data_IF_828790100130
#
_entry.id   IF_828790100130
#
_cell.length_a   1.000
_cell.length_b   1.000
_cell.length_c   1.000
_cell.angle_alpha   90.00
_cell.angle_beta   90.00
_cell.angle_gamma   90.00
#
_symmetry.space_group_name_H-M   'P 1'
#
loop_
_entity.id
_entity.type
_entity.pdbx_description
1 polymer ?
#
# COMPACT_ATOMS: atom_id res chain seq x y z
N UNK A 1 37.81 53.82 28.85
CA UNK A 1 37.46 52.84 29.75
C UNK A 1 36.07 53.12 30.52
N UNK A 2 35.33 52.09 30.48
CA UNK A 2 35.08 50.15 30.01
C UNK A 2 34.27 50.12 29.59
N UNK A 3 33.96 49.64 28.31
CA UNK A 3 33.47 48.08 28.32
C UNK A 3 32.03 47.53 28.26
N UNK A 4 31.33 47.22 27.37
CA UNK A 4 30.32 46.37 26.79
C UNK A 4 29.88 45.27 28.27
N UNK A 5 28.61 45.03 28.66
CA UNK A 5 28.27 44.15 28.33
C UNK A 5 26.52 44.18 27.81
N UNK A 6 26.31 43.28 27.07
CA UNK A 6 25.09 42.64 26.36
C UNK A 6 24.68 41.58 27.37
N UNK A 7 23.55 41.22 27.73
CA UNK A 7 23.46 39.57 28.03
C UNK A 7 22.69 39.42 26.92
N UNK A 8 23.71 38.16 26.60
CA UNK A 8 23.12 37.26 25.40
C UNK A 8 22.59 36.15 26.06
N UNK A 9 21.18 36.20 26.10
CA UNK A 9 19.84 35.12 26.24
C UNK A 9 20.86 33.75 25.86
N UNK A 10 20.98 32.58 26.68
CA UNK A 10 21.09 31.65 26.35
C UNK A 10 20.11 30.72 25.00
N UNK A 11 20.77 30.58 23.85
CA UNK A 11 20.34 29.78 23.06
C UNK A 11 19.71 28.23 23.46
N UNK A 12 18.48 28.27 24.08
CA UNK A 12 18.58 26.75 23.85
C UNK A 12 18.27 25.99 22.96
N UNK A 13 19.37 25.01 22.64
CA UNK A 13 19.49 24.29 21.65
C UNK A 13 18.40 23.28 21.64
N UNK A 14 16.86 23.71 20.72
CA UNK A 14 15.79 22.88 21.04
C UNK A 14 16.32 21.57 20.23
N UNK A 15 16.74 20.56 20.88
CA UNK A 15 16.70 18.84 20.29
C UNK A 15 15.74 18.83 19.48
N UNK A 16 14.84 19.39 18.26
CA UNK A 16 14.19 18.52 17.71
C UNK A 16 14.36 17.07 17.64
N UNK A 17 13.06 16.63 18.64
CA UNK A 17 13.35 15.01 18.93
C UNK A 17 12.49 14.86 17.28
N UNK A 18 13.21 14.29 16.37
CA UNK A 18 12.23 13.88 15.28
C UNK A 18 11.61 12.40 15.66
N UNK A 19 10.40 12.99 15.42
CA UNK A 19 9.14 12.40 16.19
C UNK A 19 8.83 11.57 14.65
N UNK A 20 9.74 10.10 14.95
CA UNK A 20 9.03 9.18 12.95
C UNK A 20 7.59 9.46 13.53
N UNK A 21 7.65 10.03 12.55
CA UNK A 21 5.60 10.75 12.49
C UNK A 21 5.02 8.97 11.11
N UNK A 22 5.64 9.10 10.31
CA UNK A 22 5.34 8.23 9.60
C UNK A 22 5.24 6.69 9.79
N UNK A 23 4.03 6.07 9.85
CA UNK A 23 3.88 4.71 10.10
C UNK A 23 4.13 3.66 8.97
N UNK A 24 4.10 4.94 7.73
CA UNK A 24 4.26 4.03 6.26
C UNK A 24 5.78 4.48 5.74
N UNK A 25 6.28 3.69 5.31
CA UNK A 25 7.65 3.91 4.71
C UNK A 25 7.23 3.17 3.51
N UNK A 26 8.02 4.79 2.29
CA UNK A 26 7.35 4.05 0.98
C UNK A 26 9.27 4.11 0.18
N UNK A 27 9.01 3.10 -0.64
CA UNK A 27 10.22 3.02 -1.66
C UNK A 27 9.47 2.93 -2.93
N UNK A 28 10.04 4.10 -3.90
CA UNK A 28 9.47 4.13 -5.32
C UNK A 28 10.61 3.40 -6.37
N UNK A 29 9.86 3.04 -7.39
CA UNK A 29 10.66 2.50 -8.31
C UNK A 29 10.36 2.67 -9.83
N UNK A 30 10.63 3.61 -10.55
CA UNK A 30 10.86 3.73 -11.84
C UNK A 30 10.26 3.45 -12.98
N UNK A 31 9.90 2.93 -14.46
CA UNK A 31 9.48 2.52 -15.62
C UNK A 31 11.25 1.91 -15.46
N UNK A 32 11.38 0.84 -16.30
CA UNK A 32 12.78 0.19 -16.54
C UNK A 32 12.81 1.46 -17.87
N UNK A 33 14.38 2.19 -18.35
CA UNK A 33 14.38 2.32 -19.71
C UNK A 33 14.49 1.74 -20.65
N UNK A 34 14.26 0.85 -20.72
CA UNK A 34 14.35 -0.38 -21.17
C UNK A 34 13.13 -0.79 -21.75
N UNK A 35 12.09 -0.63 -21.14
CA UNK A 35 10.44 -1.07 -21.27
C UNK A 35 10.07 -0.58 -22.48
N UNK A 36 9.81 -1.26 -23.42
CA UNK A 36 9.15 -1.05 -24.34
C UNK A 36 7.89 0.19 -24.48
N UNK A 37 7.14 0.52 -23.49
CA UNK A 37 5.99 1.04 -23.35
C UNK A 37 6.08 1.57 -21.71
N UNK A 38 5.96 2.72 -21.86
CA UNK A 38 5.92 3.78 -20.60
C UNK A 38 4.05 3.76 -20.35
N UNK A 39 3.85 2.84 -18.98
CA UNK A 39 2.57 2.80 -18.90
C UNK A 39 2.33 4.34 -17.70
N UNK A 40 1.25 4.54 -17.99
CA UNK A 40 0.28 6.33 -17.03
C UNK A 40 0.10 5.69 -15.62
N UNK A 41 -0.24 4.21 -15.81
CA UNK A 41 -1.58 4.40 -14.57
C UNK A 41 -0.09 3.78 -13.20
N UNK A 42 0.06 4.08 -12.09
CA UNK A 42 1.03 3.66 -11.11
C UNK A 42 0.45 2.38 -10.41
N UNK A 43 1.49 1.55 -10.26
CA UNK A 43 1.61 0.60 -9.21
C UNK A 43 1.39 0.96 -7.93
N UNK A 44 0.82 0.30 -6.83
CA UNK A 44 0.65 0.96 -5.42
C UNK A 44 0.94 -0.48 -4.82
N UNK A 45 1.80 -0.74 -4.29
CA UNK A 45 2.20 -2.01 -3.49
C UNK A 45 1.39 -2.13 -2.30
N UNK A 46 0.55 -2.35 -1.00
CA UNK A 46 0.13 -2.27 0.23
C UNK A 46 1.00 -3.17 1.07
N UNK A 47 1.97 -3.30 1.86
CA UNK A 47 2.46 -4.02 2.68
C UNK A 47 2.52 -3.88 3.76
N UNK A 48 2.00 -4.41 5.03
CA UNK A 48 2.10 -4.39 6.43
C UNK A 48 3.17 -5.19 7.03
N UNK A 49 3.77 -4.52 8.18
CA UNK A 49 4.75 -4.91 8.89
C UNK A 49 3.84 -5.07 10.42
N UNK A 50 4.15 -6.04 10.60
CA UNK A 50 3.26 -6.38 11.67
C UNK A 50 4.18 -6.22 12.94
N UNK A 51 4.33 -5.28 14.30
CA UNK A 51 5.06 -5.35 14.82
C UNK A 51 6.54 -5.20 15.30
N UNK A 52 6.88 -4.79 14.05
CA UNK A 52 8.18 -4.42 13.19
C UNK A 52 8.84 -5.61 12.73
N UNK A 53 7.74 -6.71 12.27
CA UNK A 53 7.99 -8.17 11.80
C UNK A 53 7.70 -7.81 9.75
N UNK A 54 8.33 -7.84 9.04
CA UNK A 54 8.44 -7.64 7.51
C UNK A 54 7.77 -8.83 7.15
N UNK A 55 6.74 -9.22 6.53
CA UNK A 55 6.14 -9.64 5.57
C UNK A 55 7.65 -9.78 4.47
N UNK A 56 7.78 -11.24 3.88
CA UNK A 56 8.82 -11.92 3.30
C UNK A 56 8.62 -10.88 2.11
N UNK A 57 9.86 -9.69 1.40
CA UNK A 57 10.13 -8.43 0.79
C UNK A 57 9.46 -8.65 -0.96
N UNK A 58 8.31 -9.21 -0.89
CA UNK A 58 7.77 -9.78 -2.56
C UNK A 58 7.09 -8.53 -2.63
N UNK A 59 7.27 -7.42 -2.19
CA UNK A 59 6.95 -5.92 -3.31
C UNK A 59 8.59 -5.78 -4.05
N UNK A 60 9.96 -5.97 -3.02
CA UNK A 60 10.55 -5.66 -4.29
C UNK A 60 11.18 -6.64 -5.48
N UNK A 61 10.23 -7.68 -5.64
CA UNK A 61 10.32 -8.67 -6.57
C UNK A 61 9.27 -8.00 -7.66
N UNK A 62 8.05 -7.46 -7.15
CA UNK A 62 6.90 -7.10 -8.45
C UNK A 62 7.32 -5.87 -8.43
N UNK A 63 7.46 -4.80 -7.92
CA UNK A 63 8.09 -3.58 -8.52
C UNK A 63 9.69 -3.87 -9.37
N UNK A 64 10.53 -4.65 -9.55
CA UNK A 64 11.27 -4.82 -10.54
C UNK A 64 10.43 -5.59 -11.70
N UNK A 65 9.80 -6.23 -11.25
CA UNK A 65 8.59 -7.02 -12.81
C UNK A 65 7.89 -6.03 -13.44
N UNK A 66 6.84 -5.07 -12.50
CA UNK A 66 6.84 -3.83 -12.82
C UNK A 66 7.22 -2.98 -13.54
N UNK A 67 8.71 -2.28 -13.14
CA UNK A 67 9.58 -1.55 -14.15
C UNK A 67 9.87 -2.34 -15.40
N UNK A 68 10.14 -3.12 -15.33
CA UNK A 68 10.22 -3.99 -16.81
C UNK A 68 8.82 -3.67 -17.71
N UNK A 69 8.26 -3.92 -17.31
CA UNK A 69 6.53 -3.97 -17.89
C UNK A 69 6.44 -3.05 -18.35
N UNK A 70 7.08 -1.25 -17.87
CA UNK A 70 7.30 -0.22 -18.11
C UNK A 70 6.22 0.68 -16.76
N UNK A 71 5.37 0.14 -15.92
CA UNK A 71 5.16 0.48 -15.00
C UNK A 71 5.89 1.25 -13.87
N UNK A 72 5.74 2.65 -13.09
CA UNK A 72 6.20 3.15 -12.03
C UNK A 72 5.81 1.95 -11.16
N UNK A 73 5.94 2.09 -9.96
CA UNK A 73 5.53 1.38 -8.76
C UNK A 73 6.20 2.32 -7.64
N UNK A 74 5.12 1.93 -6.21
CA UNK A 74 5.24 2.49 -5.07
C UNK A 74 5.11 1.11 -3.89
N UNK A 75 6.12 0.82 -3.23
CA UNK A 75 5.76 0.31 -2.01
C UNK A 75 5.16 1.04 -0.91
N UNK A 76 4.30 1.20 -0.65
CA UNK A 76 3.86 1.50 1.14
C UNK A 76 4.03 0.52 2.17
N UNK A 77 4.83 0.62 2.43
CA UNK A 77 4.98 -0.13 3.76
C UNK A 77 4.79 0.17 5.37
N UNK A 78 3.50 -0.47 5.75
CA UNK A 78 2.53 0.03 6.67
C UNK A 78 3.44 -0.76 8.36
N UNK A 79 3.46 -0.29 9.37
CA UNK A 79 3.92 -0.10 10.20
C UNK A 79 2.65 -0.29 10.97
N UNK A 80 2.03 -1.31 11.25
CA UNK A 80 1.05 -1.70 12.08
C UNK A 80 1.28 -2.02 13.67
N UNK A 81 0.77 -1.39 15.02
CA UNK A 81 0.71 -1.63 15.98
C UNK A 81 -0.62 -2.64 16.67
N UNK A 82 -0.10 -3.49 17.43
CA UNK A 82 -1.21 -4.33 17.80
C UNK A 82 -1.98 -3.67 18.97
N UNK A 83 -1.89 -2.40 18.87
CA UNK A 83 -2.49 -1.54 20.02
C UNK A 83 -3.37 -0.52 19.34
N UNK A 84 -3.27 -0.23 18.14
CA UNK A 84 -3.94 0.61 17.15
C UNK A 84 -5.04 0.11 16.10
N UNK A 85 -6.15 0.24 16.60
CA UNK A 85 -7.23 -0.44 15.75
C UNK A 85 -7.55 0.21 14.57
N UNK A 86 -7.10 1.41 14.41
CA UNK A 86 -8.33 2.65 13.49
C UNK A 86 -7.29 2.43 12.27
N UNK A 87 -7.95 2.40 11.53
CA UNK A 87 -8.05 2.23 10.02
C UNK A 87 -7.72 3.89 9.42
N UNK A 88 -8.16 4.62 10.01
CA UNK A 88 -7.94 5.97 9.49
C UNK A 88 -6.75 6.13 9.40
N UNK A 89 -5.77 6.28 10.44
CA UNK A 89 -4.45 6.88 10.27
C UNK A 89 -3.91 6.47 8.56
N UNK A 90 -3.89 5.00 9.12
CA UNK A 90 -3.49 4.51 7.43
C UNK A 90 -3.87 4.88 6.22
N UNK A 91 -5.51 5.25 6.30
CA UNK A 91 -5.97 5.99 5.17
C UNK A 91 -5.33 7.00 4.96
N UNK A 92 -5.37 8.15 5.96
CA UNK A 92 -4.37 9.20 5.69
C UNK A 92 -3.31 9.52 5.46
N UNK A 93 -2.25 8.32 5.69
CA UNK A 93 -0.87 8.14 5.26
C UNK A 93 -1.18 7.42 3.65
N UNK A 94 -1.36 6.71 3.49
CA UNK A 94 -1.58 5.92 2.31
C UNK A 94 -2.17 6.76 1.26
N UNK A 95 -3.11 8.03 1.55
CA UNK A 95 -3.79 9.11 1.06
C UNK A 95 -2.89 9.89 0.32
N UNK A 96 -1.68 10.42 1.05
CA UNK A 96 -0.64 11.43 0.90
C UNK A 96 0.52 10.54 -0.08
N UNK A 97 0.39 9.23 0.29
CA UNK A 97 1.45 8.86 -0.83
C UNK A 97 0.83 8.67 -1.87
N UNK A 98 -0.35 8.61 -2.22
CA UNK A 98 -1.32 8.23 -3.59
C UNK A 98 -1.37 9.77 -4.43
N UNK A 99 -1.55 10.66 -3.29
CA UNK A 99 -1.46 11.88 -4.17
C UNK A 99 -0.46 12.30 -4.73
N UNK A 100 0.94 11.61 -4.44
CA UNK A 100 2.37 12.35 -4.75
C UNK A 100 2.69 11.41 -6.52
N UNK A 101 1.89 10.30 -6.68
CA UNK A 101 2.34 9.27 -7.89
C UNK A 101 2.01 9.31 -8.92
N UNK A 102 0.92 10.18 -9.46
CA UNK A 102 0.43 10.28 -11.02
C UNK A 102 -0.81 11.14 -10.95
N UNK A 103 -1.11 11.43 -12.43
CA UNK A 103 -2.84 12.21 -12.59
C UNK A 103 -3.48 11.35 -12.24
N UNK A 104 -2.82 10.02 -12.75
CA UNK A 104 -4.07 8.88 -13.09
C UNK A 104 -4.07 8.05 -11.37
N UNK A 105 -5.15 7.50 -11.29
CA UNK A 105 -5.72 6.69 -9.76
C UNK A 105 -5.01 5.00 -10.15
N UNK A 106 -4.28 4.93 -9.05
CA UNK A 106 -3.32 3.79 -8.64
C UNK A 106 -3.70 2.19 -8.77
N UNK A 107 -3.46 1.40 -9.84
CA UNK A 107 -3.41 0.12 -9.01
C UNK A 107 -2.77 0.00 -8.43
N UNK A 108 -3.57 -0.55 -6.84
CA UNK A 108 -3.38 -1.40 -5.92
C UNK A 108 -3.56 -2.68 -5.85
N UNK A 109 -2.17 -3.27 -4.70
CA UNK A 109 -1.77 -4.37 -4.82
C UNK A 109 -2.18 -4.72 -3.50
N UNK A 110 -2.49 -5.79 -2.66
CA UNK A 110 -2.21 -5.99 -1.41
C UNK A 110 -2.02 -7.57 -0.76
N UNK A 111 -1.41 -7.35 0.07
CA UNK A 111 -0.94 -9.20 0.03
C UNK A 111 -0.93 -9.47 1.61
N UNK A 112 -1.90 -10.12 2.38
CA UNK A 112 -2.49 -10.33 3.51
C UNK A 112 -3.92 -9.48 3.50
N UNK A 113 -4.38 -10.26 4.51
CA UNK A 113 -6.44 -9.59 5.00
C UNK A 113 -5.85 -8.65 5.49
N UNK A 114 -4.91 -8.11 6.47
CA UNK A 114 -4.83 -7.08 6.95
C UNK A 114 -4.64 -5.76 6.10
N UNK A 115 -3.14 -6.23 5.43
CA UNK A 115 -3.61 -4.97 3.76
C UNK A 115 -4.80 -5.33 3.15
N UNK A 116 -5.33 -5.60 2.65
CA UNK A 116 -6.71 -5.66 2.67
C UNK A 116 -7.82 -5.08 2.92
N UNK A 117 -8.09 -4.81 4.63
CA UNK A 117 -8.83 -4.16 5.51
C UNK A 117 -8.45 -2.78 5.07
N UNK A 118 -7.25 -2.18 5.21
CA UNK A 118 -6.34 -1.03 5.01
C UNK A 118 -7.03 -0.68 2.87
N UNK A 119 -6.58 -1.22 2.53
CA UNK A 119 -7.16 -1.31 0.95
C UNK A 119 -8.74 -1.07 0.87
N UNK A 120 -9.60 -1.77 1.40
CA UNK A 120 -10.78 -1.43 1.34
C UNK A 120 -11.76 0.18 2.10
N UNK A 121 -10.45 -0.01 3.03
CA UNK A 121 -10.37 1.16 3.70
C UNK A 121 -10.32 2.72 2.86
N UNK A 122 -9.04 2.19 2.13
CA UNK A 122 -9.21 3.40 1.34
C UNK A 122 -9.81 3.82 -0.09
N UNK A 123 -10.37 2.55 -0.64
CA UNK A 123 -11.20 2.32 -1.99
C UNK A 123 -12.56 2.82 -2.02
N UNK A 124 -13.06 2.74 -0.41
CA UNK A 124 -14.31 3.72 -0.04
C UNK A 124 -14.66 4.90 0.26
N UNK A 125 -13.30 5.72 0.28
CA UNK A 125 -12.82 6.78 -0.17
C UNK A 125 -12.04 7.39 -1.21
N UNK A 126 -11.60 6.94 -2.09
CA UNK A 126 -10.78 7.26 -3.35
C UNK A 126 -11.21 6.28 -4.11
N UNK A 127 -11.31 6.29 -5.57
CA UNK A 127 -10.95 5.84 -6.46
C UNK A 127 -10.33 4.98 -6.89
N UNK A 128 -9.45 3.80 -7.64
CA UNK A 128 -8.36 3.40 -8.12
C UNK A 128 -9.19 3.12 -9.57
N UNK A 129 -7.65 2.78 -10.37
CA UNK A 129 -8.08 2.08 -11.71
C UNK A 129 -7.86 0.61 -11.36
N UNK A 130 -7.45 -0.18 -10.13
CA UNK A 130 -7.93 -1.90 -10.10
C UNK A 130 -7.47 -2.04 -8.71
N UNK A 131 -8.23 -2.83 -8.25
CA UNK A 131 -7.79 -3.90 -6.74
C UNK A 131 -7.40 -4.94 -6.90
N UNK A 132 -5.98 -5.30 -6.42
CA UNK A 132 -5.81 -7.02 -6.19
C UNK A 132 -5.43 -7.55 -4.87
N UNK A 133 -6.41 -8.18 -4.78
CA UNK A 133 -6.10 -8.89 -3.25
C UNK A 133 -5.64 -10.29 -3.26
N UNK A 134 -4.34 -10.28 -2.65
CA UNK A 134 -3.52 -11.80 -2.50
C UNK A 134 -3.57 -12.31 -1.43
N UNK A 135 -3.46 -13.87 -1.38
CA UNK A 135 -4.05 -14.05 0.46
C UNK A 135 -2.45 -14.58 0.90
N UNK A 136 -2.30 -14.24 2.41
CA UNK A 136 -1.41 -14.85 3.00
C UNK A 136 -1.23 -15.58 4.16
N UNK A 137 -1.60 -16.73 3.62
CA UNK A 137 -2.14 -17.64 5.05
C UNK A 137 -1.36 -17.50 5.96
N UNK A 138 -0.08 -17.49 5.86
CA UNK A 138 0.92 -17.68 6.88
C UNK A 138 0.86 -16.51 7.95
N UNK A 139 0.63 -15.15 7.47
CA UNK A 139 0.47 -14.40 8.33
C UNK A 139 -1.18 -14.24 8.66
N UNK A 140 -2.07 -14.02 7.78
CA UNK A 140 -3.39 -14.62 7.95
C UNK A 140 -3.79 -15.09 8.94
N UNK A 141 -3.06 -16.30 9.67
CA UNK A 141 -3.34 -17.21 11.11
C UNK A 141 -2.96 -16.07 12.13
N UNK A 142 -2.30 -15.64 12.21
CA UNK A 142 -1.26 -14.21 12.96
C UNK A 142 -2.42 -13.06 13.65
N UNK A 143 -3.20 -12.66 12.75
CA UNK A 143 -4.14 -11.38 13.09
C UNK A 143 -4.84 -11.53 13.13
N UNK A 144 -5.79 -10.99 14.40
CA UNK A 144 -7.03 -11.03 14.61
C UNK A 144 -7.63 -9.94 14.18
N UNK A 145 -8.37 -10.59 13.32
CA UNK A 145 -9.26 -9.28 11.61
C UNK A 145 -10.50 -8.83 12.77
N UNK A 146 -10.80 -9.24 13.59
CA UNK A 146 -11.90 -8.90 14.35
C UNK A 146 -11.75 -7.28 14.91
N UNK A 147 -11.55 -7.25 15.36
CA UNK A 147 -10.52 -5.67 15.83
C UNK A 147 -10.89 -4.60 14.53
N UNK A 148 -10.16 -5.01 13.38
CA UNK A 148 -10.76 -3.90 12.38
C UNK A 148 -11.84 -4.08 11.96
N UNK A 149 -12.44 -2.86 11.89
CA UNK A 149 -13.29 -2.61 10.91
C UNK A 149 -13.50 -2.91 9.47
N UNK A 150 -14.76 -3.49 9.15
CA UNK A 150 -15.46 -4.32 7.65
C UNK A 150 -15.92 -3.11 7.34
N UNK A 151 -14.85 -2.59 6.16
CA UNK A 151 -15.56 -1.48 5.02
C UNK A 151 -15.80 -1.85 4.26
N UNK A 152 -17.43 -1.83 4.09
CA UNK A 152 -17.67 -2.19 2.81
C UNK A 152 -17.56 -0.92 1.35
N UNK A 153 -17.60 -1.26 0.15
CA UNK A 153 -17.80 -0.28 -0.95
C UNK A 153 -18.44 -0.92 -1.58
N UNK A 154 -19.02 0.18 -2.95
CA UNK A 154 -19.67 -0.17 -4.14
C UNK A 154 -18.33 -0.38 -5.43
N UNK A 155 -18.00 -1.32 -5.92
CA UNK A 155 -16.61 -1.49 -7.11
C UNK A 155 -17.69 -0.99 -8.52
N UNK A 156 -16.30 0.13 -8.28
CA UNK A 156 -16.89 0.86 -9.53
C UNK A 156 -15.14 0.69 -10.76
N UNK A 157 -14.50 0.13 -10.14
CA UNK A 157 -13.67 -0.26 -10.49
C UNK A 157 -12.67 -1.94 -11.30
N UNK A 158 -12.19 -3.00 -11.29
CA UNK A 158 -11.48 -3.72 -12.08
C UNK A 158 -10.85 -4.72 -10.39
N UNK A 159 -11.55 -5.64 -10.20
CA UNK A 159 -11.01 -5.92 -9.09
C UNK A 159 -10.92 -7.25 -9.45
N UNK A 160 -9.46 -8.25 -8.59
CA UNK A 160 -8.74 -9.09 -8.86
C UNK A 160 -8.51 -10.03 -7.32
N UNK A 161 -9.18 -10.96 -6.91
CA UNK A 161 -8.88 -12.00 -6.14
C UNK A 161 -8.14 -13.21 -6.16
N UNK A 162 -6.32 -13.32 -5.88
CA UNK A 162 -5.99 -14.39 -5.61
C UNK A 162 -5.69 -15.34 -4.02
N UNK A 163 -7.01 -15.96 -3.62
CA UNK A 163 -6.37 -16.80 -2.39
C UNK A 163 -7.34 -17.56 -2.46
N UNK A 164 -6.98 -18.90 -0.91
CA UNK A 164 -7.92 -19.96 -1.05
C UNK A 164 -9.08 -19.49 -0.11
N UNK A 165 -9.00 -18.52 0.18
CA UNK A 165 -10.57 -18.20 1.27
C UNK A 165 -11.51 -17.55 0.21
N UNK A 166 -12.77 -17.52 0.41
CA UNK A 166 -13.94 -17.25 -0.49
C UNK A 166 -13.86 -15.37 -0.37
N UNK A 167 -14.27 -14.79 -1.50
CA UNK A 167 -14.49 -13.83 -1.72
C UNK A 167 -15.26 -12.96 -0.39
N UNK A 168 -15.38 -11.66 0.00
CA UNK A 168 -16.24 -11.10 1.11
C UNK A 168 -17.42 -11.36 -0.01
N UNK A 169 -18.84 -11.32 1.13
CA UNK A 169 -19.83 -11.63 0.56
C UNK A 169 -20.22 -9.76 -0.42
N UNK A 170 -20.27 -8.94 0.18
CA UNK A 170 -20.24 -7.32 -0.51
C UNK A 170 -19.84 -7.79 -1.77
N UNK A 171 -18.42 -8.13 -2.34
CA UNK A 171 -18.06 -8.21 -3.20
C UNK A 171 -18.14 -9.79 -4.15
N UNK A 172 -19.40 -9.99 -3.51
CA UNK A 172 -19.78 -11.60 -4.46
C UNK A 172 -20.02 -11.15 -5.91
N UNK A 173 -19.74 -11.97 -7.04
CA UNK A 173 -20.13 -11.41 -8.57
C UNK A 173 -19.71 -10.23 -8.89
N UNK A 174 -18.79 -9.45 -8.51
CA UNK A 174 -17.75 -8.16 -8.51
C UNK A 174 -16.59 -8.53 -9.00
N UNK A 175 -16.14 -9.54 -8.60
CA UNK A 175 -14.90 -9.70 -8.60
C UNK A 175 -14.25 -10.97 -9.69
N UNK A 176 -12.67 -11.15 -10.34
CA UNK A 176 -12.63 -11.96 -10.62
C UNK A 176 -11.45 -12.84 -9.66
N UNK A 177 -12.20 -13.90 -9.80
CA UNK A 177 -11.15 -15.34 -8.57
C UNK A 177 -10.61 -15.95 -9.05
N UNK A 178 -9.61 -16.37 -8.69
CA UNK A 178 -8.53 -17.52 -8.47
C UNK A 178 -8.15 -18.05 -7.27
N UNK A 179 -7.86 -19.51 -7.50
CA UNK A 179 -7.00 -20.07 -6.92
C UNK A 179 -5.29 -19.65 -6.78
N UNK A 180 -4.27 -19.38 -5.74
CA UNK A 180 -2.90 -19.39 -5.62
C UNK A 180 -1.98 -20.30 -6.56
N UNK A 181 -1.85 -19.57 -7.72
CA UNK A 181 -0.33 -20.90 -8.49
C UNK A 181 0.64 -20.12 -8.63
N UNK A 182 0.66 -19.00 -9.41
CA UNK A 182 1.95 -18.56 -9.67
C UNK A 182 1.37 -16.49 -9.82
N UNK A 183 1.19 -15.84 -8.59
CA UNK A 183 0.12 -14.80 -8.46
C UNK A 183 0.74 -13.54 -9.46
N UNK A 184 2.07 -13.21 -9.38
CA UNK A 184 2.56 -12.52 -10.57
C UNK A 184 2.18 -12.51 -11.67
N UNK A 185 2.06 -13.89 -12.21
CA UNK A 185 2.04 -14.13 -13.77
C UNK A 185 0.51 -13.99 -13.89
N UNK A 186 -0.53 -14.57 -13.01
CA UNK A 186 -1.98 -14.31 -12.99
C UNK A 186 -2.56 -12.96 -13.09
N UNK A 187 -1.48 -12.18 -12.13
CA UNK A 187 -2.29 -10.24 -11.86
C UNK A 187 -1.64 -9.93 -13.27
N UNK A 188 -0.58 -10.38 -13.76
CA UNK A 188 -0.41 -9.40 -15.20
C UNK A 188 -1.06 -10.00 -16.53
N UNK A 189 -1.78 -11.11 -16.37
CA UNK A 189 -2.27 -11.92 -17.48
C UNK A 189 -3.74 -10.99 -16.74
N UNK A 190 -4.45 -10.89 -16.19
CA UNK A 190 -5.37 -10.36 -15.66
C UNK A 190 -5.56 -8.75 -16.04
N UNK A 191 -4.66 -7.94 -15.87
CA UNK A 191 -4.40 -6.53 -16.04
C UNK A 191 -4.38 -6.89 -18.04
N UNK A 192 -3.78 -7.83 -18.47
CA UNK A 192 -3.49 -7.26 -19.63
C UNK A 192 -5.63 -7.67 -20.31
N UNK A 193 -5.96 -8.53 -19.64
CA UNK A 193 -7.11 -9.16 -20.12
C UNK A 193 -8.45 -7.56 -19.78
N UNK A 194 -8.43 -6.65 -18.76
CA UNK A 194 -8.61 -5.69 -18.57
C UNK A 194 -8.34 -4.29 -19.02
N UNK A 195 -7.24 -4.76 -19.80
CA UNK A 195 -6.54 -3.28 -21.27
C UNK A 195 -5.74 -2.40 -20.56
N UNK A 196 -4.99 -3.14 -19.12
CA UNK A 196 -4.01 -1.89 -18.94
C UNK A 196 -2.54 -2.52 -19.65
#
# INVERSE_FOLDING_TARGET
MLLTKVLGKPHVNRIQWLYRRTKVTVTKVEPSPEATIKRPTPILLVRVVLNGIDAKPWARCWQSRMSQLGYSSVDAAIDVESTDHSLSKYYEELSQVTAELSFFPPLMISHGMLAWRISQKYVSNKPLSGLVMIGNEEQDATVDLSVYPDDTFEPHFPIYMISRQAPPEFLEGWIDYDLPKNESDQVIAWMNDIGM
#
